data_IF_047341232532
#
_entry.id   IF_047341232532
#
_cell.length_a   1.000
_cell.length_b   1.000
_cell.length_c   1.000
_cell.angle_alpha   90.00
_cell.angle_beta   90.00
_cell.angle_gamma   90.00
#
_symmetry.space_group_name_H-M   'P 1'
#
loop_
_entity.id
_entity.type
_entity.pdbx_description
1 polymer ?
#
# COMPACT_ATOMS: atom_id res chain seq x y z
N UNK A 1 20.75 14.14 17.35
CA UNK A 1 21.48 13.91 16.32
C UNK A 1 23.05 14.45 16.41
N UNK A 2 22.99 15.75 17.68
CA UNK A 2 25.01 16.30 17.82
C UNK A 2 25.19 15.55 19.06
N UNK A 3 26.77 14.96 18.93
CA UNK A 3 27.31 14.23 20.02
C UNK A 3 27.47 12.60 19.92
N UNK A 4 27.87 11.98 20.90
CA UNK A 4 27.94 10.45 20.90
C UNK A 4 26.55 10.11 21.37
N UNK A 5 26.24 9.41 20.40
CA UNK A 5 24.72 8.76 20.38
C UNK A 5 23.79 9.77 19.91
N UNK A 6 22.51 8.58 19.64
CA UNK A 6 21.39 9.57 19.44
C UNK A 6 20.30 9.14 20.67
N UNK A 7 19.20 10.12 20.48
CA UNK A 7 17.81 10.19 21.31
C UNK A 7 17.16 9.97 20.88
N UNK A 8 16.87 7.88 20.72
CA UNK A 8 15.59 7.33 19.84
C UNK A 8 14.41 7.84 20.23
N UNK A 9 13.98 8.12 21.68
CA UNK A 9 13.08 8.02 22.69
C UNK A 9 12.42 9.74 21.87
N UNK A 10 13.37 10.61 21.85
CA UNK A 10 13.12 12.04 21.05
C UNK A 10 12.82 12.18 19.51
N UNK A 11 13.44 11.29 19.14
CA UNK A 11 13.32 11.08 17.46
C UNK A 11 12.35 10.28 17.55
N UNK A 12 11.51 9.33 18.12
CA UNK A 12 10.03 8.38 18.20
C UNK A 12 9.29 9.53 18.33
N UNK A 13 8.93 10.05 19.41
CA UNK A 13 8.16 11.27 20.21
C UNK A 13 7.97 12.43 18.95
N UNK A 14 9.10 13.03 18.38
CA UNK A 14 8.80 13.78 17.55
C UNK A 14 8.38 13.41 15.99
N UNK A 15 8.60 12.55 15.61
CA UNK A 15 8.44 12.01 14.44
C UNK A 15 6.79 11.45 14.30
N UNK A 16 7.11 10.52 15.23
CA UNK A 16 5.07 9.84 15.18
C UNK A 16 4.08 10.46 15.50
N UNK A 17 4.23 11.81 15.40
CA UNK A 17 3.21 12.24 15.74
C UNK A 17 2.90 13.39 14.90
N UNK A 18 3.16 13.22 13.95
CA UNK A 18 3.46 14.70 12.92
C UNK A 18 2.62 14.10 11.94
N UNK A 19 1.60 15.15 10.85
CA UNK A 19 0.73 14.74 9.83
C UNK A 19 1.78 15.50 8.65
N UNK A 20 1.45 14.95 7.92
CA UNK A 20 1.95 15.11 6.40
C UNK A 20 2.96 16.44 6.03
N UNK A 21 2.06 17.25 6.25
CA UNK A 21 2.37 18.75 5.96
C UNK A 21 3.49 19.27 6.94
N UNK A 22 3.42 18.80 8.43
CA UNK A 22 4.19 18.98 9.75
C UNK A 22 5.61 18.77 9.02
N UNK A 23 5.39 17.11 8.80
CA UNK A 23 6.92 16.76 8.78
C UNK A 23 7.57 16.74 7.37
N UNK A 24 6.90 17.45 6.27
CA UNK A 24 7.29 18.45 5.61
C UNK A 24 8.17 20.05 5.79
N UNK A 25 7.38 20.02 6.89
CA UNK A 25 8.03 21.60 7.56
C UNK A 25 9.24 21.37 8.61
N UNK A 26 9.05 19.89 8.94
CA UNK A 26 10.50 19.79 9.63
C UNK A 26 11.38 19.25 8.78
N UNK A 27 11.37 18.50 7.98
CA UNK A 27 12.47 18.15 7.17
C UNK A 27 13.13 19.63 6.39
N UNK A 28 12.00 20.21 5.38
CA UNK A 28 12.71 21.50 5.37
C UNK A 28 13.51 22.89 6.18
N UNK A 29 12.42 22.75 7.43
CA UNK A 29 13.33 23.46 8.35
C UNK A 29 14.36 23.17 8.69
N UNK A 30 14.76 21.51 9.22
CA UNK A 30 16.04 21.40 9.04
C UNK A 30 17.25 21.49 8.60
N UNK A 31 16.99 21.13 7.13
CA UNK A 31 17.81 21.44 5.74
C UNK A 31 18.62 23.29 5.88
N UNK A 32 17.42 23.61 6.26
CA UNK A 32 17.42 25.35 6.24
C UNK A 32 18.22 25.70 7.17
N UNK A 33 18.10 25.34 8.28
CA UNK A 33 18.83 25.57 9.51
C UNK A 33 20.53 24.86 10.01
N UNK A 34 20.20 23.90 9.97
CA UNK A 34 21.74 22.81 9.78
C UNK A 34 22.61 23.11 8.92
N UNK A 35 22.12 23.11 7.37
CA UNK A 35 22.55 22.80 6.12
C UNK A 35 23.22 21.12 5.97
N UNK A 36 22.29 20.20 6.25
CA UNK A 36 22.06 19.14 6.38
C UNK A 36 21.09 18.44 6.02
N UNK A 37 20.93 17.26 5.71
CA UNK A 37 19.94 16.29 5.50
C UNK A 37 19.24 15.54 6.47
N UNK A 38 18.00 15.80 7.01
CA UNK A 38 17.28 14.84 8.15
C UNK A 38 17.52 13.06 8.17
N UNK A 39 17.05 13.03 6.80
CA UNK A 39 17.35 11.66 6.55
C UNK A 39 18.31 10.83 6.20
N UNK A 40 19.42 11.49 5.68
CA UNK A 40 20.57 11.17 5.69
C UNK A 40 21.41 11.16 7.11
N UNK A 41 21.29 11.99 7.95
CA UNK A 41 21.26 12.08 9.34
C UNK A 41 20.96 11.30 10.22
N UNK A 42 19.78 10.82 10.28
CA UNK A 42 18.91 9.51 10.60
C UNK A 42 19.57 7.89 10.28
N UNK A 43 20.28 8.01 9.23
CA UNK A 43 20.72 7.23 8.50
C UNK A 43 22.13 6.93 9.14
N UNK A 44 22.52 7.79 9.17
CA UNK A 44 23.79 7.75 9.77
C UNK A 44 23.92 7.62 11.30
N UNK A 45 23.21 7.62 12.01
CA UNK A 45 23.01 7.80 13.60
C UNK A 45 22.31 6.60 13.85
N UNK A 46 20.96 6.05 13.44
CA UNK A 46 20.43 4.50 13.52
C UNK A 46 20.79 3.57 12.40
N UNK A 47 20.36 2.30 12.57
CA UNK A 47 20.28 0.86 12.26
C UNK A 47 19.04 0.14 12.04
N UNK A 48 18.92 -0.42 10.45
CA UNK A 48 18.01 -1.46 10.92
C UNK A 48 17.02 -1.09 10.63
N UNK A 49 15.64 -2.04 11.01
CA UNK A 49 14.52 -1.66 10.97
C UNK A 49 13.81 -0.21 12.08
N UNK A 50 14.89 0.07 12.85
CA UNK A 50 14.67 1.09 13.70
C UNK A 50 14.84 2.26 12.38
N UNK A 51 15.73 2.54 11.86
CA UNK A 51 16.21 3.45 10.98
C UNK A 51 15.56 3.70 9.51
N UNK A 52 15.03 2.63 9.42
CA UNK A 52 14.07 2.13 8.04
C UNK A 52 13.06 2.84 8.98
N UNK A 53 12.19 2.55 9.79
CA UNK A 53 11.12 2.99 10.27
C UNK A 53 11.19 4.46 10.64
N UNK A 54 11.74 5.19 11.23
CA UNK A 54 12.42 6.26 11.33
C UNK A 54 12.66 7.24 9.48
N UNK A 55 13.57 6.78 8.42
CA UNK A 55 13.54 7.12 7.36
C UNK A 55 12.50 7.27 7.03
N UNK A 56 11.47 6.13 6.89
CA UNK A 56 9.91 6.33 6.42
C UNK A 56 9.06 7.30 6.93
N UNK A 57 8.95 7.60 8.07
CA UNK A 57 8.67 8.92 8.87
C UNK A 57 9.04 10.33 8.29
N UNK A 58 10.54 10.47 8.25
CA UNK A 58 10.80 11.64 8.08
C UNK A 58 10.58 12.35 6.52
N UNK A 59 11.11 10.99 5.63
CA UNK A 59 10.31 11.09 4.00
C UNK A 59 9.08 11.93 3.58
N UNK A 60 7.86 11.26 4.63
CA UNK A 60 6.59 11.79 4.31
C UNK A 60 6.12 10.66 3.55
N UNK A 61 4.49 10.51 3.84
CA UNK A 61 4.18 9.68 2.71
C UNK A 61 4.43 9.79 1.32
N UNK A 62 4.63 10.95 0.50
CA UNK A 62 4.93 10.79 -1.23
C UNK A 62 6.54 10.25 -1.49
N UNK A 63 7.39 10.97 -0.57
CA UNK A 63 8.65 10.46 -0.81
C UNK A 63 8.91 8.65 -0.14
N UNK A 64 8.06 8.36 0.55
CA UNK A 64 8.49 6.94 1.48
C UNK A 64 8.07 6.20 0.02
N UNK A 65 6.85 6.45 -0.54
CA UNK A 65 6.00 5.76 -1.17
C UNK A 65 6.94 5.39 -3.13
N UNK A 66 7.72 6.83 -3.02
CA UNK A 66 8.48 6.84 -4.38
C UNK A 66 9.98 5.98 -3.70
N UNK A 67 10.66 6.21 -2.93
CA UNK A 67 11.52 5.45 -2.16
C UNK A 67 11.35 4.06 -2.03
N UNK A 68 10.46 3.57 -1.71
CA UNK A 68 9.90 2.02 -1.31
C UNK A 68 9.74 1.51 -2.48
N UNK A 69 9.22 1.92 -3.71
CA UNK A 69 8.87 1.74 -5.24
C UNK A 69 10.32 1.56 -5.72
N UNK A 70 11.30 2.42 -5.15
CA UNK A 70 12.76 2.45 -6.23
C UNK A 70 13.25 1.13 -5.56
N UNK A 71 13.36 0.85 -4.30
CA UNK A 71 14.24 0.59 -3.50
C UNK A 71 13.62 -1.16 -4.03
N UNK A 72 12.44 -1.61 -3.76
CA UNK A 72 11.44 -2.75 -4.32
C UNK A 72 11.87 -2.96 -5.81
N UNK A 73 12.12 -2.13 -6.37
CA UNK A 73 12.71 -2.75 -8.14
C UNK A 73 13.78 -2.77 -8.01
N UNK A 74 14.87 -2.53 -7.47
CA UNK A 74 16.36 -2.66 -7.72
C UNK A 74 16.47 -4.02 -6.85
N UNK A 75 15.72 -4.68 -5.57
CA UNK A 75 16.04 -5.77 -4.50
C UNK A 75 15.73 -6.91 -5.54
N UNK A 76 15.78 -8.14 -4.68
CA UNK A 76 15.25 -9.00 -5.27
C UNK A 76 14.02 -9.71 -3.89
N UNK A 77 13.23 -9.77 -4.66
CA UNK A 77 11.81 -11.01 -4.29
C UNK A 77 10.73 -10.23 -3.54
N UNK A 78 10.74 -8.76 -3.64
CA UNK A 78 9.18 -8.38 -2.78
C UNK A 78 8.83 -7.12 -3.31
N UNK A 79 9.27 -6.88 -5.25
CA UNK A 79 8.74 -5.80 -5.69
C UNK A 79 7.27 -5.76 -6.27
N UNK A 80 6.63 -7.49 -6.60
CA UNK A 80 4.95 -6.96 -6.85
C UNK A 80 4.26 -6.99 -5.22
N UNK A 81 4.26 -7.04 -3.85
CA UNK A 81 4.05 -7.02 -2.98
C UNK A 81 4.11 -5.27 -2.93
N UNK A 82 5.24 -4.79 -2.64
CA UNK A 82 5.32 -3.42 -2.49
C UNK A 82 4.39 -2.41 -3.97
N UNK A 83 4.61 -2.68 -5.16
CA UNK A 83 3.53 -2.25 -6.19
C UNK A 83 2.29 -2.50 -5.83
N UNK A 84 1.71 -3.28 -5.21
CA UNK A 84 1.01 -3.52 -4.97
C UNK A 84 -0.04 -2.75 -3.51
N UNK A 85 0.88 -2.65 -2.86
CA UNK A 85 0.59 -1.98 -1.17
C UNK A 85 0.29 -0.13 -2.29
N UNK A 86 1.28 -0.20 -3.05
CA UNK A 86 1.84 1.39 -3.41
C UNK A 86 0.77 2.18 -4.44
N UNK A 87 0.77 0.75 -4.95
CA UNK A 87 0.01 1.45 -6.65
C UNK A 87 -1.35 1.64 -7.06
N UNK A 88 -1.85 0.27 -6.19
CA UNK A 88 -2.99 -0.36 -6.34
C UNK A 88 -4.38 0.41 -5.98
N UNK A 89 -5.21 0.64 -6.21
CA UNK A 89 -6.46 1.51 -5.03
C UNK A 89 -6.05 2.82 -4.80
N UNK A 90 -4.80 3.78 -5.19
CA UNK A 90 -4.36 4.79 -5.29
C UNK A 90 -6.15 5.43 -6.11
N UNK A 91 -5.58 7.27 -5.89
CA UNK A 91 -6.69 8.19 -6.04
C UNK A 91 -5.77 8.48 -7.99
N UNK A 92 -6.32 8.55 -8.83
CA UNK A 92 -5.41 9.73 -10.24
C UNK A 92 -4.74 10.77 -10.02
N UNK A 93 -4.77 11.46 -8.78
CA UNK A 93 -3.99 12.31 -8.46
C UNK A 93 -2.89 12.39 -7.77
N UNK A 94 -2.75 10.92 -6.90
CA UNK A 94 -1.70 10.09 -6.07
C UNK A 94 -1.06 9.95 -7.15
N UNK A 95 -1.39 9.15 -8.25
CA UNK A 95 -0.70 8.11 -9.14
C UNK A 95 -0.04 9.33 -9.87
N UNK A 96 -0.46 10.50 -10.01
CA UNK A 96 0.14 11.40 -11.06
C UNK A 96 1.60 12.30 -9.70
N UNK A 97 1.44 12.39 -8.72
CA UNK A 97 2.26 12.86 -8.16
C UNK A 97 3.30 12.10 -7.23
N UNK A 98 3.33 10.77 -7.82
CA UNK A 98 3.84 9.04 -7.32
C UNK A 98 5.23 9.45 -8.58
N UNK A 99 4.44 9.36 -10.03
CA UNK A 99 5.27 9.55 -10.54
C UNK A 99 6.15 10.82 -10.97
N UNK A 100 5.06 12.15 -10.50
CA UNK A 100 5.91 13.01 -10.83
C UNK A 100 7.00 13.13 -9.87
N UNK A 101 7.37 12.90 -8.92
CA UNK A 101 8.30 12.86 -7.70
C UNK A 101 9.50 11.36 -7.79
N UNK A 102 9.18 10.74 -8.75
CA UNK A 102 9.84 9.60 -8.69
C UNK A 102 10.93 9.93 -9.78
N UNK A 103 10.29 10.61 -10.93
CA UNK A 103 10.56 11.15 -12.38
C UNK A 103 11.88 12.32 -11.68
N UNK A 104 11.42 13.32 -10.49
CA UNK A 104 12.26 14.08 -10.49
C UNK A 104 12.99 13.65 -8.99
N UNK A 105 12.99 12.68 -8.21
CA UNK A 105 13.90 11.82 -7.34
C UNK A 105 15.37 11.08 -8.27
N UNK A 106 14.62 10.24 -8.64
CA UNK A 106 15.37 8.98 -9.43
C UNK A 106 15.88 9.35 -10.78
N UNK A 107 15.54 10.91 -11.65
CA UNK A 107 15.45 11.04 -12.87
C UNK A 107 15.07 10.06 -13.97
N UNK A 108 14.29 8.72 -13.56
CA UNK A 108 13.92 7.64 -14.41
C UNK A 108 12.19 7.80 -13.95
N UNK A 109 11.94 7.06 -15.19
CA UNK A 109 10.21 7.45 -15.31
C UNK A 109 9.80 5.97 -14.45
N UNK A 110 8.97 5.94 -13.63
CA UNK A 110 8.38 4.91 -13.04
C UNK A 110 7.72 3.97 -14.15
N UNK A 111 6.86 4.25 -14.77
CA UNK A 111 6.82 3.45 -16.25
C UNK A 111 7.54 2.86 -16.64
N UNK A 112 8.86 3.49 -17.33
CA UNK A 112 9.91 2.53 -17.76
C UNK A 112 10.47 1.42 -16.80
N UNK A 113 10.63 1.61 -15.29
CA UNK A 113 11.40 0.63 -14.57
C UNK A 113 10.41 -0.24 -14.32
N UNK A 114 9.04 0.05 -14.00
CA UNK A 114 8.06 -1.01 -13.84
C UNK A 114 7.93 -2.01 -14.88
N UNK A 115 8.21 -1.30 -16.32
CA UNK A 115 8.48 -2.15 -17.75
C UNK A 115 9.65 -3.28 -17.64
N UNK A 116 11.07 -2.68 -17.06
CA UNK A 116 12.06 -3.89 -16.76
C UNK A 116 11.68 -4.55 -15.82
N UNK A 117 10.84 -4.52 -14.51
CA UNK A 117 10.70 -5.08 -13.72
C UNK A 117 9.81 -6.73 -13.61
N UNK A 118 8.33 -6.51 -14.28
CA UNK A 118 7.44 -7.58 -14.64
C UNK A 118 7.77 -7.78 -15.84
N UNK A 119 6.85 -9.05 -16.43
CA UNK A 119 6.67 -9.69 -17.44
C UNK A 119 5.52 -9.63 -18.30
N UNK A 120 5.49 -9.89 -19.24
CA UNK A 120 3.90 -9.92 -20.16
C UNK A 120 2.93 -8.83 -19.74
N UNK A 121 1.66 -9.74 -18.72
CA UNK A 121 0.33 -9.57 -18.22
C UNK A 121 1.07 -8.53 -17.31
N UNK A 122 1.26 -8.94 -16.14
CA UNK A 122 1.53 -8.51 -14.79
C UNK A 122 1.64 -7.02 -15.35
N UNK A 123 3.13 -6.98 -16.37
CA UNK A 123 3.59 -5.38 -16.76
C UNK A 123 2.26 -5.06 -17.08
N UNK A 124 1.08 -5.10 -17.87
CA UNK A 124 0.21 -4.43 -18.52
C UNK A 124 -0.62 -4.00 -17.43
N UNK A 125 -0.89 -4.98 -16.21
CA UNK A 125 -1.86 -4.70 -15.96
C UNK A 125 -1.02 -2.87 -14.58
N UNK A 126 -0.20 -3.43 -14.70
CA UNK A 126 0.30 -2.19 -13.90
C UNK A 126 0.21 -0.84 -14.48
N UNK A 127 0.72 -1.04 -15.95
CA UNK A 127 1.05 -0.08 -16.64
C UNK A 127 -0.46 0.79 -16.71
N UNK A 128 -1.70 -0.02 -16.79
CA UNK A 128 -3.24 0.41 -16.71
C UNK A 128 -3.81 1.27 -15.29
N UNK A 129 -3.28 0.36 -14.30
CA UNK A 129 -2.90 1.04 -13.15
C UNK A 129 -2.63 2.76 -13.35
N UNK A 130 -0.94 2.69 -13.98
CA UNK A 130 -0.39 3.69 -13.93
C UNK A 130 -0.54 4.81 -15.01
N UNK A 131 -1.92 4.72 -16.16
CA UNK A 131 -2.50 5.57 -16.80
C UNK A 131 -3.66 6.31 -15.89
N UNK A 132 -3.50 6.24 -14.89
CA UNK A 132 -4.35 6.72 -13.62
C UNK A 132 -5.82 7.48 -14.34
N UNK A 133 -6.39 6.93 -15.18
CA UNK A 133 -7.75 6.39 -15.45
C UNK A 133 -8.84 6.17 -14.68
N UNK A 134 -8.62 6.11 -13.21
CA UNK A 134 -9.52 5.14 -12.45
C UNK A 134 -10.85 6.26 -12.45
N UNK A 135 -12.60 5.83 -12.40
CA UNK A 135 -13.32 6.39 -11.82
C UNK A 135 -13.26 7.35 -10.43
N UNK A 136 -13.27 8.19 -10.59
CA UNK A 136 -13.13 9.31 -9.22
C UNK A 136 -14.05 9.09 -7.96
N UNK A 137 -13.83 8.54 -7.13
CA UNK A 137 -14.54 8.20 -6.01
C UNK A 137 -15.52 8.59 -5.08
N UNK A 138 -15.92 10.24 -5.96
CA UNK A 138 -17.17 10.42 -6.03
C UNK A 138 -18.36 10.28 -6.89
N UNK A 139 -17.93 9.59 -8.14
CA UNK A 139 -18.96 8.92 -9.34
C UNK A 139 -19.56 7.82 -8.29
N UNK A 140 -20.95 8.53 -8.81
CA UNK A 140 -22.00 7.01 -8.06
C UNK A 140 -21.43 6.24 -8.87
N UNK A 141 -22.26 5.20 -8.01
CA UNK A 141 -22.63 3.45 -8.85
C UNK A 141 -23.45 3.55 -10.04
N UNK A 142 -23.41 3.09 -11.20
CA UNK A 142 -24.26 2.77 -12.25
C UNK A 142 -24.19 1.37 -12.78
N UNK A 143 -25.77 1.11 -12.02
CA UNK A 143 -26.10 -0.11 -12.13
C UNK A 143 -25.95 -0.34 -13.31
N UNK A 144 -26.08 0.10 -14.90
CA UNK A 144 -26.54 -0.51 -16.10
C UNK A 144 -24.70 -1.28 -16.30
N UNK A 145 -23.68 -0.30 -15.87
CA UNK A 145 -22.39 -0.36 -15.79
C UNK A 145 -21.90 -1.41 -14.89
N UNK A 146 -22.60 -1.71 -13.62
CA UNK A 146 -22.49 -3.33 -13.00
C UNK A 146 -23.03 -4.56 -13.70
N UNK A 147 -24.18 -4.49 -13.96
CA UNK A 147 -24.52 -5.39 -14.92
C UNK A 147 -24.01 -5.65 -15.91
N UNK A 148 -23.32 -4.92 -16.92
CA UNK A 148 -21.85 -5.19 -17.50
C UNK A 148 -21.35 -5.71 -17.58
N UNK A 149 -20.26 -5.43 -16.52
CA UNK A 149 -19.25 -5.44 -15.80
C UNK A 149 -19.23 -7.28 -15.51
N UNK A 150 -20.03 -7.41 -14.73
CA UNK A 150 -20.58 -8.76 -14.03
C UNK A 150 -20.99 -9.67 -15.27
N UNK A 151 -21.76 -9.14 -16.50
CA UNK A 151 -21.36 -10.46 -17.81
C UNK A 151 -20.00 -10.51 -18.49
N UNK A 152 -19.30 -9.42 -18.27
CA UNK A 152 -17.84 -8.97 -18.98
C UNK A 152 -17.20 -10.52 -18.48
N UNK A 153 -16.97 -9.98 -17.09
CA UNK A 153 -16.34 -10.80 -15.95
C UNK A 153 -16.54 -12.06 -16.30
N UNK A 154 -17.92 -12.62 -16.03
CA UNK A 154 -17.88 -13.96 -16.21
C UNK A 154 -17.64 -14.53 -17.36
N UNK A 155 -18.30 -13.90 -18.76
CA UNK A 155 -17.53 -14.06 -20.06
C UNK A 155 -16.21 -13.80 -20.34
N UNK A 156 -15.21 -13.25 -19.61
CA UNK A 156 -13.60 -13.11 -19.44
C UNK A 156 -13.64 -14.06 -18.30
N UNK A 157 -13.64 -14.88 -17.87
CA UNK A 157 -13.44 -16.12 -16.81
C UNK A 157 -14.31 -17.80 -16.93
N UNK A 158 -15.36 -18.05 -16.30
CA UNK A 158 -15.63 -19.29 -16.04
C UNK A 158 -17.18 -19.22 -17.65
N UNK A 159 -17.04 -18.20 -18.09
CA UNK A 159 -17.96 -18.28 -19.50
C UNK A 159 -16.75 -19.21 -20.82
N UNK A 160 -16.02 -18.97 -20.82
CA UNK A 160 -14.80 -19.49 -21.51
C UNK A 160 -14.10 -21.01 -20.95
N UNK A 161 -13.33 -21.31 -22.27
CA UNK A 161 -11.99 -21.94 -22.00
C UNK A 161 -10.87 -20.77 -21.86
N UNK A 162 -10.22 -20.88 -20.74
CA UNK A 162 -9.18 -19.94 -20.60
C UNK A 162 -9.31 -18.61 -20.11
N UNK A 163 -8.81 -17.44 -19.66
CA UNK A 163 -8.94 -16.19 -19.20
C UNK A 163 -8.38 -15.30 -20.06
N UNK A 164 -9.82 -14.42 -20.06
CA UNK A 164 -9.17 -13.02 -20.68
C UNK A 164 -8.82 -12.10 -19.43
N UNK A 165 -7.71 -12.05 -19.63
CA UNK A 165 -7.22 -11.32 -17.96
C UNK A 165 -7.16 -10.09 -18.56
N UNK A 166 -6.90 -9.36 -18.87
CA UNK A 166 -6.71 -8.00 -19.50
C UNK A 166 -8.04 -7.05 -19.23
N UNK A 167 -9.35 -7.48 -20.04
CA UNK A 167 -10.44 -7.47 -19.88
C UNK A 167 -10.54 -7.37 -18.27
N UNK A 168 -10.42 -8.41 -17.30
CA UNK A 168 -10.83 -8.33 -16.14
C UNK A 168 -9.95 -7.28 -15.27
N UNK A 169 -8.66 -7.50 -15.64
CA UNK A 169 -7.73 -5.98 -14.83
C UNK A 169 -8.08 -4.33 -15.54
N UNK A 170 -8.49 -4.48 -16.97
CA UNK A 170 -9.26 -3.29 -17.28
C UNK A 170 -9.91 -2.65 -16.04
N UNK A 171 -11.44 -4.10 -16.20
CA UNK A 171 -12.56 -3.49 -15.11
C UNK A 171 -11.67 -3.35 -13.75
N UNK A 172 -11.34 -3.89 -13.10
CA UNK A 172 -11.01 -3.52 -11.56
C UNK A 172 -9.83 -2.39 -11.36
N UNK A 173 -9.40 -1.85 -12.58
CA UNK A 173 -8.37 -1.26 -12.36
C UNK A 173 -9.08 0.36 -12.70
N UNK A 174 -10.30 0.27 -13.41
CA UNK A 174 -10.99 1.65 -14.14
C UNK A 174 -11.98 2.14 -13.07
N UNK A 175 -12.46 0.82 -12.55
CA UNK A 175 -13.58 1.46 -11.85
C UNK A 175 -13.06 1.65 -10.70
N UNK A 176 -14.15 2.35 -9.81
CA UNK A 176 -13.81 3.14 -8.36
C UNK A 176 -14.36 1.81 -7.34
N UNK A 177 -13.90 2.05 -5.95
CA UNK A 177 -14.74 0.86 -5.28
C UNK A 177 -16.22 0.53 -5.17
N UNK A 178 -16.50 1.83 -5.01
CA UNK A 178 -17.95 1.30 -5.10
C UNK A 178 -18.93 0.84 -6.45
N UNK A 179 -18.12 0.82 -7.40
CA UNK A 179 -18.70 0.30 -8.41
C UNK A 179 -17.96 -1.10 -8.38
N UNK A 180 -17.08 -1.51 -7.66
CA UNK A 180 -16.30 -3.12 -7.69
C UNK A 180 -16.87 -3.76 -6.85
N UNK A 181 -17.64 -2.73 -5.45
CA UNK A 181 -17.90 -2.96 -4.37
C UNK A 181 -19.37 -3.82 -4.77
N UNK A 182 -20.22 -3.06 -5.88
CA UNK A 182 -21.67 -3.57 -6.31
C UNK A 182 -21.31 -4.60 -7.61
N UNK A 183 -20.45 -4.50 -8.21
CA UNK A 183 -20.26 -5.39 -9.29
C UNK A 183 -19.62 -7.11 -8.64
N UNK A 184 -19.11 -6.98 -7.24
CA UNK A 184 -18.92 -8.56 -6.63
C UNK A 184 -20.16 -8.60 -6.21
N UNK A 185 -20.72 -7.76 -5.55
CA UNK A 185 -22.46 -8.20 -4.57
C UNK A 185 -22.95 -8.95 -6.08
N UNK A 186 -23.33 -8.20 -6.97
CA UNK A 186 -24.50 -8.27 -8.17
C UNK A 186 -23.49 -10.09 -8.81
N UNK A 187 -22.49 -10.06 -8.49
CA UNK A 187 -21.85 -11.45 -9.22
C UNK A 187 -22.22 -12.48 -8.34
N UNK A 188 -21.90 -12.63 -6.82
CA UNK A 188 -22.41 -13.76 -6.39
C UNK A 188 -24.12 -13.78 -6.42
N UNK A 189 -24.85 -12.74 -6.57
CA UNK A 189 -26.44 -13.24 -6.47
C UNK A 189 -26.63 -13.80 -7.84
N UNK A 190 -26.24 -13.12 -9.16
CA UNK A 190 -25.77 -13.58 -10.69
C UNK A 190 -25.43 -15.04 -10.47
N UNK A 191 -24.64 -15.97 -10.43
CA UNK A 191 -24.21 -16.80 -10.60
C UNK A 191 -23.80 -17.63 -9.15
N UNK A 192 -24.16 -17.24 -8.05
CA UNK A 192 -24.08 -17.89 -6.85
C UNK A 192 -22.57 -18.82 -6.66
N UNK A 193 -21.55 -17.36 -6.86
CA UNK A 193 -20.14 -17.34 -6.77
C UNK A 193 -19.47 -16.29 -6.03
N UNK A 194 -18.72 -16.49 -5.24
CA UNK A 194 -18.17 -15.55 -4.98
C UNK A 194 -16.81 -14.94 -5.93
N UNK A 195 -16.77 -13.50 -6.39
CA UNK A 195 -15.50 -13.32 -7.37
C UNK A 195 -14.54 -13.39 -6.79
N UNK A 196 -13.96 -12.78 -5.58
CA UNK A 196 -12.78 -13.42 -4.74
C UNK A 196 -12.25 -15.03 -5.48
N UNK A 197 -13.64 -15.99 -5.46
CA UNK A 197 -13.09 -17.54 -5.51
C UNK A 197 -12.65 -17.50 -6.80
N UNK A 198 -13.45 -16.67 -7.52
CA UNK A 198 -13.56 -17.13 -8.98
C UNK A 198 -12.05 -15.99 -9.75
N UNK A 199 -11.78 -15.65 -9.00
CA UNK A 199 -10.22 -14.68 -9.36
C UNK A 199 -9.34 -15.47 -8.79
N UNK A 200 -9.27 -16.37 -7.50
CA UNK A 200 -8.52 -17.64 -7.25
C UNK A 200 -8.46 -18.79 -8.00
N UNK A 201 -9.45 -18.91 -8.51
CA UNK A 201 -9.49 -20.51 -9.57
C UNK A 201 -8.59 -19.94 -11.18
N UNK A 202 -8.95 -18.73 -11.42
CA UNK A 202 -8.69 -18.48 -13.23
C UNK A 202 -7.45 -17.79 -13.30
N UNK A 203 -6.66 -16.91 -12.10
CA UNK A 203 -5.68 -16.29 -11.97
C UNK A 203 -4.25 -17.17 -11.47
N UNK A 204 -3.63 -16.95 -11.59
CA UNK A 204 -2.08 -17.33 -10.40
C UNK A 204 -1.17 -16.35 -10.29
N UNK A 205 -0.38 -16.29 -9.62
CA UNK A 205 1.09 -15.80 -9.32
C UNK A 205 0.71 -14.49 -8.86
N UNK A 206 1.46 -13.49 -9.36
CA UNK A 206 1.47 -11.81 -8.88
C UNK A 206 0.25 -11.08 -9.58
N UNK A 207 -0.41 -11.41 -10.65
CA UNK A 207 -1.74 -10.95 -11.61
C UNK A 207 -2.54 -11.15 -10.39
N UNK A 208 -3.28 -12.51 -10.11
CA UNK A 208 -4.27 -12.79 -8.96
C UNK A 208 -3.69 -12.49 -7.22
N UNK A 209 -3.35 -11.56 -7.28
CA UNK A 209 -2.89 -11.21 -5.56
C UNK A 209 -3.02 -9.65 -5.92
N UNK A 210 -2.43 -9.02 -7.26
CA UNK A 210 -2.74 -7.68 -7.44
C UNK A 210 -4.54 -7.61 -8.05
N UNK A 211 -5.06 -8.71 -8.58
CA UNK A 211 -6.55 -8.71 -8.84
C UNK A 211 -7.42 -8.72 -7.29
N UNK A 212 -7.19 -9.45 -6.32
CA UNK A 212 -7.35 -10.00 -5.21
C UNK A 212 -6.87 -8.66 -4.30
N UNK A 213 -5.98 -7.94 -4.53
CA UNK A 213 -6.10 -6.88 -3.51
C UNK A 213 -7.02 -5.98 -4.18
N UNK A 214 -7.13 -5.07 -5.34
CA UNK A 214 -8.27 -4.39 -5.82
C UNK A 214 -9.71 -4.84 -5.43
N UNK A 215 -9.83 -6.23 -5.58
CA UNK A 215 -11.12 -6.39 -4.79
C UNK A 215 -11.24 -6.60 -3.69
N UNK A 216 -10.66 -6.68 -2.45
CA UNK A 216 -10.61 -6.74 -1.46
C UNK A 216 -10.54 -5.30 -0.41
N UNK A 217 -9.50 -4.56 -1.21
CA UNK A 217 -10.07 -3.28 -0.71
C UNK A 217 -10.88 -2.30 -1.02
N UNK A 218 -11.57 -2.93 -2.26
CA UNK A 218 -12.85 -2.40 -2.54
C UNK A 218 -14.25 -2.86 -1.66
N UNK A 219 -14.40 -4.26 -1.41
CA UNK A 219 -15.17 -4.52 -0.63
C UNK A 219 -15.39 -4.55 0.76
N UNK A 220 -14.07 -4.30 1.43
CA UNK A 220 -13.80 -4.05 2.75
C UNK A 220 -12.34 -3.68 3.19
N UNK A 221 -11.88 -2.37 2.63
CA UNK A 221 -10.69 -1.68 2.51
C UNK A 221 -9.98 -1.79 4.15
N UNK A 222 -10.82 -1.63 5.11
CA UNK A 222 -10.39 -1.58 6.37
C UNK A 222 -9.81 -2.99 7.43
N UNK A 223 -11.00 -3.91 6.65
CA UNK A 223 -10.76 -5.42 7.01
C UNK A 223 -9.38 -5.76 6.04
N UNK A 224 -9.42 -5.48 4.95
CA UNK A 224 -8.45 -5.97 3.98
C UNK A 224 -7.10 -5.35 4.59
N UNK A 225 -6.87 -3.94 5.25
CA UNK A 225 -5.61 -3.58 6.04
C UNK A 225 -5.10 -4.25 6.55
N UNK A 226 -6.32 -4.76 7.69
CA UNK A 226 -6.03 -5.39 8.75
C UNK A 226 -5.23 -6.48 8.98
N UNK A 227 -5.55 -7.91 7.06
CA UNK A 227 -5.41 -8.42 6.54
C UNK A 227 -3.93 -8.57 6.26
N UNK A 228 -3.81 -7.23 5.92
CA UNK A 228 -2.44 -7.19 5.28
C UNK A 228 -0.95 -7.06 6.07
N UNK A 229 -1.77 -6.37 7.84
CA UNK A 229 -0.99 -6.31 8.96
C UNK A 229 -0.30 -7.65 9.50
N UNK A 230 -1.85 -8.42 9.36
CA UNK A 230 -1.53 -9.57 10.39
C UNK A 230 -0.07 -10.13 9.01
N UNK A 231 -0.82 -10.19 7.70
CA UNK A 231 0.13 -11.15 7.61
C UNK A 231 1.64 -10.54 7.11
N UNK A 232 1.80 -9.49 7.45
CA UNK A 232 3.56 -9.19 7.77
C UNK A 232 3.68 -9.88 9.31
N UNK A 233 2.96 -10.31 10.08
CA UNK A 233 3.58 -10.42 11.35
C UNK A 233 3.43 -12.61 11.49
N UNK A 234 2.49 -13.20 10.64
CA UNK A 234 1.76 -14.28 10.63
C UNK A 234 3.28 -15.02 10.15
N UNK A 235 3.56 -16.16 10.97
CA UNK A 235 4.11 -16.85 10.22
C UNK A 235 5.67 -17.23 11.19
N UNK A 236 6.75 -17.22 10.64
CA UNK A 236 8.24 -17.89 11.16
C UNK A 236 8.21 -16.48 11.06
N UNK A 237 9.04 -15.31 11.79
CA UNK A 237 9.73 -14.28 11.86
C UNK A 237 8.69 -13.57 10.87
N UNK A 238 9.41 -12.27 10.91
CA UNK A 238 8.41 -10.82 10.79
C UNK A 238 8.74 -10.80 9.71
N UNK A 239 7.97 -10.30 8.34
CA UNK A 239 8.30 -9.54 6.99
C UNK A 239 8.27 -7.52 7.61
N UNK A 240 9.18 -7.59 8.23
CA UNK A 240 9.50 -5.95 8.77
C UNK A 240 9.31 -5.19 7.41
N UNK A 241 10.16 -5.28 6.46
CA UNK A 241 9.68 -4.32 5.83
C UNK A 241 8.37 -3.88 5.24
N UNK A 242 7.53 -5.06 5.22
CA UNK A 242 6.30 -4.63 5.32
C UNK A 242 5.53 -4.17 6.10
N UNK A 243 5.75 -5.02 7.29
CA UNK A 243 4.79 -4.25 8.69
C UNK A 243 5.28 -2.76 8.74
N UNK A 244 6.42 -2.54 8.54
CA UNK A 244 6.81 -0.54 8.56
C UNK A 244 6.01 -0.11 7.70
N UNK A 245 6.13 -1.03 6.23
CA UNK A 245 5.55 0.23 5.21
C UNK A 245 4.31 0.60 5.35
N UNK A 246 3.42 -0.74 6.02
CA UNK A 246 1.50 -0.61 6.01
C UNK A 246 1.47 0.07 7.21
N UNK A 247 2.44 -0.07 8.68
CA UNK A 247 1.97 0.83 9.31
C UNK A 247 2.06 2.17 9.42
N UNK A 248 3.29 2.43 8.90
CA UNK A 248 3.62 4.33 8.44
C UNK A 248 2.63 4.89 7.68
N UNK A 249 1.97 4.00 6.40
CA UNK A 249 1.03 4.35 5.31
C UNK A 249 -0.26 4.87 5.89
N UNK A 250 -0.66 3.82 7.31
CA UNK A 250 -1.86 4.10 7.89
C UNK A 250 -1.71 4.88 8.90
N UNK A 251 -0.46 5.25 9.95
CA UNK A 251 -0.11 6.00 10.47
C UNK A 251 -0.21 8.31 10.28
N UNK A 252 -0.66 8.52 8.32
CA UNK A 252 -0.72 9.52 8.38
C UNK A 252 -1.95 9.82 8.22
N UNK A 253 -3.43 8.96 8.42
CA UNK A 253 -4.62 9.23 8.19
C UNK A 253 -5.39 8.68 9.88
N UNK A 254 -5.64 9.66 10.66
CA UNK A 254 -5.63 9.04 12.03
C UNK A 254 -7.04 8.36 12.45
N UNK A 255 -8.05 8.50 11.28
CA UNK A 255 -9.27 7.97 11.34
C UNK A 255 -8.78 6.73 10.59
N UNK A 256 -8.32 6.67 9.35
CA UNK A 256 -8.24 5.73 8.49
C UNK A 256 -7.41 4.64 10.00
N UNK A 257 -6.70 4.73 10.55
CA UNK A 257 -5.64 4.11 11.39
C UNK A 257 -6.63 3.58 12.55
N UNK A 258 -7.13 4.28 13.01
CA UNK A 258 -8.45 4.43 13.89
C UNK A 258 -9.47 2.73 13.29
N UNK A 259 -9.68 3.03 11.89
CA UNK A 259 -10.68 2.29 11.18
C UNK A 259 -9.93 0.63 11.15
N UNK A 260 -8.62 1.28 11.03
CA UNK A 260 -7.92 -0.36 10.45
C UNK A 260 -7.70 -0.96 11.79
N UNK A 261 -7.49 -0.64 13.10
CA UNK A 261 -7.17 -1.11 14.53
C UNK A 261 -8.09 -1.45 14.87
N UNK A 262 -9.84 -0.81 14.75
CA UNK A 262 -11.24 -1.19 14.98
C UNK A 262 -11.10 -2.82 14.14
N UNK A 263 -10.96 -2.84 12.86
CA UNK A 263 -11.52 -4.15 11.76
C UNK A 263 -10.55 -5.10 12.15
N UNK A 264 -9.41 -4.79 12.74
CA UNK A 264 -7.91 -5.42 13.18
C UNK A 264 -8.57 -6.40 14.61
N UNK A 265 -8.87 -5.80 15.30
CA UNK A 265 -9.46 -6.08 16.68
C UNK A 265 -10.70 -7.05 16.52
N UNK A 266 -11.36 -6.69 15.85
CA UNK A 266 -12.77 -7.57 15.19
C UNK A 266 -12.16 -8.65 14.75
N UNK A 267 -11.52 -9.05 14.34
CA UNK A 267 -11.53 -10.04 13.39
C UNK A 267 -10.20 -11.04 13.68
N UNK A 268 -9.24 -10.29 14.91
CA UNK A 268 -8.02 -10.86 15.60
C UNK A 268 -8.76 -11.29 16.80
N UNK A 269 -9.52 -10.72 17.42
CA UNK A 269 -9.63 -10.48 19.09
C UNK A 269 -7.81 -9.94 19.86
N UNK A 270 -7.66 -8.79 19.14
CA UNK A 270 -6.44 -8.78 19.79
C UNK A 270 -5.96 -7.54 19.44
N UNK A 271 -5.55 -6.77 20.21
CA UNK A 271 -5.01 -4.69 19.48
C UNK A 271 -4.14 -5.03 18.73
N UNK A 272 -4.16 -4.14 17.52
CA UNK A 272 -2.88 -4.01 16.60
C UNK A 272 -1.54 -3.93 17.44
N UNK A 273 -2.01 -2.96 18.30
CA UNK A 273 -0.37 -2.55 19.30
C UNK A 273 0.03 -3.41 19.93
N UNK A 274 -0.88 -4.58 20.39
CA UNK A 274 -0.35 -5.32 20.86
C UNK A 274 0.52 -6.51 20.38
N UNK A 275 0.20 -6.82 19.25
CA UNK A 275 0.23 -7.52 18.25
C UNK A 275 1.67 -7.27 18.09
N UNK A 276 2.31 -6.10 17.47
CA UNK A 276 3.43 -5.53 17.11
C UNK A 276 3.79 -5.65 18.13
N UNK A 277 3.65 -5.00 19.20
CA UNK A 277 4.28 -5.44 20.88
C UNK A 277 4.91 -6.84 20.34
N UNK A 278 4.60 -8.37 20.08
CA UNK A 278 4.69 -9.07 20.47
C UNK A 278 6.24 -9.75 19.48
N UNK A 279 5.77 -8.91 18.16
CA UNK A 279 6.43 -9.47 16.31
C UNK A 279 8.11 -8.71 16.70
N UNK A 280 8.09 -7.70 17.78
CA UNK A 280 9.26 -6.62 17.53
C UNK A 280 10.18 -6.22 18.57
N UNK A 281 10.82 -5.58 19.07
CA UNK A 281 11.86 -5.21 19.85
C UNK A 281 12.32 -4.03 20.43
N UNK A 282 12.95 -3.56 21.03
CA UNK A 282 14.10 -2.64 21.23
C UNK A 282 13.23 -0.94 20.66
N UNK A 283 13.86 -0.53 20.36
CA UNK A 283 13.35 1.04 19.64
C UNK A 283 12.43 0.89 18.91
N UNK A 284 12.72 0.25 17.82
CA UNK A 284 11.86 -0.93 16.48
C UNK A 284 9.95 -0.89 17.16
N UNK A 285 10.23 -1.34 18.18
CA UNK A 285 8.87 -1.65 18.84
C UNK A 285 8.26 -0.50 19.07
N UNK A 286 9.31 0.61 20.30
CA UNK A 286 8.74 1.42 20.56
C UNK A 286 8.17 2.33 19.69
N UNK A 287 8.80 2.69 18.11
CA UNK A 287 8.71 3.44 17.16
C UNK A 287 7.09 2.65 16.30
N UNK A 288 6.99 1.69 16.33
CA UNK A 288 5.73 1.16 15.57
C UNK A 288 4.77 0.82 16.77
N UNK A 289 4.71 0.80 17.86
CA UNK A 289 3.76 1.25 18.67
C UNK A 289 3.00 2.58 18.70
N UNK A 290 3.82 3.79 18.27
CA UNK A 290 3.85 4.85 18.78
C UNK A 290 3.22 5.66 17.16
N UNK A 291 3.66 4.92 16.25
CA UNK A 291 2.81 4.73 14.91
C UNK A 291 1.61 4.77 14.87
N UNK A 292 1.16 3.54 15.48
CA UNK A 292 -0.28 3.01 15.79
C UNK A 292 -1.00 3.94 17.18
N UNK A 293 -0.28 4.97 17.57
CA UNK A 293 -0.97 5.80 18.55
C UNK A 293 -1.08 5.40 19.82
N UNK A 294 -0.13 4.35 19.86
CA UNK A 294 0.04 4.30 21.56
C UNK A 294 1.41 4.90 22.23
#
# INVERSE_FOLDING_TARGET
>A
MKGFGTDEKTLINVLSRKDPLQIEVIRSTYERTFKRRLVEDIKSETRSWFEFGLVQLARGPLLADIHNLFDAMAGPGTKEIVMNDILLSRSNADLRAIKSAYQQTFRRSLENDVKGELSLKTERHFLIVLAANRAEDSAPVNPQQVEEDVMNIYRATEGKVGTDEILVCSILSNRNDNQIRAVAHTYKQKFNRDLDTVIQSEFSGHMRDALLFQLRHAVDKYMHAAQLLEDSMAGLGTKDHLLISRTIRFHWDRNELANVKGAYQHRYKKPLATRIRGETSGDYQKLMVACVGE
#
